data_IF_952214922045
#
_entry.id   IF_952214922045
#
_cell.length_a   1.000
_cell.length_b   1.000
_cell.length_c   1.000
_cell.angle_alpha   90.00
_cell.angle_beta   90.00
_cell.angle_gamma   90.00
#
_symmetry.space_group_name_H-M   'P 1'
#
loop_
_entity.id
_entity.type
_entity.pdbx_description
1 polymer ?
#
# COMPACT_ATOMS: atom_id res chain seq x y z
N UNK A 1 1.12 26.57 -31.72
CA UNK A 1 0.87 25.59 -32.76
C UNK A 1 0.49 23.83 -31.69
N UNK A 2 1.54 24.23 -30.45
CA UNK A 2 0.92 23.00 -29.89
C UNK A 2 0.24 23.45 -28.65
N UNK A 3 -1.05 22.66 -28.30
CA UNK A 3 -1.57 22.57 -27.35
C UNK A 3 -2.46 21.42 -26.87
N UNK A 4 -1.72 21.06 -25.52
CA UNK A 4 -1.94 19.55 -25.24
C UNK A 4 -2.06 19.89 -23.54
N UNK A 5 -3.48 19.45 -23.26
CA UNK A 5 -4.29 19.46 -21.91
C UNK A 5 -4.49 18.43 -21.58
N UNK A 6 -4.07 18.38 -20.11
CA UNK A 6 -4.25 17.48 -19.41
C UNK A 6 -4.73 17.37 -18.15
N UNK A 7 -6.02 16.51 -18.25
CA UNK A 7 -7.12 16.22 -16.67
C UNK A 7 -6.71 16.25 -15.51
N UNK A 8 -6.37 16.89 -14.37
CA UNK A 8 -5.87 16.00 -13.29
C UNK A 8 -7.11 16.08 -12.33
N UNK A 9 -8.33 16.56 -12.77
CA UNK A 9 -9.78 17.05 -11.91
C UNK A 9 -10.47 15.85 -11.73
N UNK A 10 -10.49 14.85 -12.89
CA UNK A 10 -11.44 13.57 -13.24
C UNK A 10 -11.01 12.38 -12.44
N UNK A 11 -11.88 11.39 -12.01
CA UNK A 11 -10.92 10.00 -11.38
C UNK A 11 -11.41 9.20 -13.07
N UNK A 12 -10.78 8.05 -12.64
CA UNK A 12 -11.08 7.30 -13.48
C UNK A 12 -10.83 5.70 -13.21
N UNK A 13 -11.85 5.42 -12.17
CA UNK A 13 -12.21 4.46 -11.32
C UNK A 13 -12.79 3.29 -12.17
N UNK A 14 -12.06 1.83 -12.23
CA UNK A 14 -12.46 0.99 -12.98
C UNK A 14 -13.44 0.57 -12.99
N UNK A 15 -14.27 -0.20 -13.71
CA UNK A 15 -16.22 -0.51 -13.72
C UNK A 15 -15.66 -1.76 -13.64
N UNK A 16 -16.88 -1.85 -12.38
CA UNK A 16 -17.26 -2.82 -11.68
C UNK A 16 -18.21 -3.54 -12.15
N UNK A 17 -18.76 -4.94 -12.73
CA UNK A 17 -19.71 -5.08 -13.24
C UNK A 17 -20.94 -6.01 -12.67
N UNK A 18 -22.00 -5.22 -12.23
CA UNK A 18 -22.73 -5.91 -10.53
C UNK A 18 -23.71 -7.05 -11.50
N UNK A 19 -24.46 -7.55 -10.77
CA UNK A 19 -25.65 -8.74 -11.80
C UNK A 19 -26.61 -7.81 -11.67
N UNK A 20 -27.43 -9.02 -12.74
CA UNK A 20 -28.79 -8.23 -13.36
C UNK A 20 -29.44 -7.57 -12.11
N UNK A 21 -30.34 -6.21 -12.55
CA UNK A 21 -31.43 -5.83 -11.84
C UNK A 21 -30.25 -5.01 -10.77
N UNK A 22 -29.13 -4.86 -10.85
CA UNK A 22 -28.80 -3.96 -9.77
C UNK A 22 -28.13 -3.29 -10.11
N UNK A 23 -27.87 -1.50 -9.97
CA UNK A 23 -26.99 -0.30 -9.92
C UNK A 23 -25.52 -0.88 -9.23
N UNK A 24 -24.83 0.12 -9.22
CA UNK A 24 -23.75 -0.03 -8.65
C UNK A 24 -23.82 0.01 -7.01
N UNK A 25 -24.80 1.58 -6.38
CA UNK A 25 -25.12 1.98 -5.45
C UNK A 25 -25.90 0.71 -4.87
N UNK A 26 -27.08 0.14 -5.40
CA UNK A 26 -27.95 -0.74 -4.62
C UNK A 26 -27.40 -1.93 -4.74
N UNK A 27 -26.03 -2.48 -4.93
CA UNK A 27 -25.43 -3.62 -5.14
C UNK A 27 -24.42 -3.48 -3.92
N UNK A 28 -24.01 -2.14 -3.94
CA UNK A 28 -22.99 -2.12 -2.07
C UNK A 28 -23.98 -1.79 -1.22
N UNK A 29 -24.99 -1.05 -1.39
CA UNK A 29 -26.54 -1.37 -0.35
C UNK A 29 -26.67 -2.67 0.31
N UNK A 30 -26.83 -3.86 -0.89
CA UNK A 30 -26.91 -4.89 -1.06
C UNK A 30 -26.12 -6.16 0.35
N UNK A 31 -24.94 -5.81 -0.58
CA UNK A 31 -23.69 -6.29 0.38
C UNK A 31 -23.57 -5.70 1.98
N UNK A 32 -23.53 -4.20 1.72
CA UNK A 32 -23.77 -4.23 3.30
C UNK A 32 -24.66 -4.17 4.06
N UNK A 33 -25.67 -4.27 3.48
CA UNK A 33 -26.91 -4.96 4.66
C UNK A 33 -27.04 -6.52 5.06
N UNK A 34 -26.34 -7.30 3.97
CA UNK A 34 -25.78 -8.78 4.29
C UNK A 34 -24.58 -8.92 5.19
N UNK A 35 -23.48 -8.04 5.26
CA UNK A 35 -22.80 -7.57 6.30
C UNK A 35 -22.90 -7.35 7.89
N UNK A 36 -23.90 -6.34 7.54
CA UNK A 36 -24.34 -5.77 9.13
C UNK A 36 -25.26 -6.97 9.40
N UNK A 37 -25.88 -7.48 8.92
CA UNK A 37 -26.84 -8.50 9.79
C UNK A 37 -25.32 -9.71 9.79
N UNK A 38 -24.40 -10.03 8.99
CA UNK A 38 -23.91 -10.72 9.46
C UNK A 38 -22.74 -10.70 11.25
N UNK A 39 -22.74 -9.45 10.82
CA UNK A 39 -21.89 -8.46 12.05
C UNK A 39 -22.40 -8.42 13.27
N UNK A 40 -23.35 -7.77 13.03
CA UNK A 40 -24.66 -7.28 14.79
C UNK A 40 -25.99 -7.74 14.80
N UNK A 41 -26.13 -9.15 13.56
CA UNK A 41 -27.57 -9.80 13.81
C UNK A 41 -28.64 -8.93 13.29
N UNK A 42 -29.58 -9.62 13.45
CA UNK A 42 -30.86 -8.67 12.58
C UNK A 42 -31.61 -7.89 13.32
N UNK A 43 -30.55 -7.16 14.71
CA UNK A 43 -31.32 -6.10 15.11
C UNK A 43 -30.24 -5.84 15.92
N UNK A 44 -29.75 -4.80 15.00
CA UNK A 44 -28.31 -4.00 15.62
C UNK A 44 -28.72 -3.08 16.43
N UNK A 45 -27.49 -2.46 17.15
CA UNK A 45 -27.82 -1.44 18.36
C UNK A 45 -28.14 -0.09 17.67
N UNK A 46 -28.89 0.80 18.63
CA UNK A 46 -29.60 2.28 18.41
C UNK A 46 -28.00 2.84 17.47
N UNK A 47 -28.49 3.75 16.37
CA UNK A 47 -27.63 4.73 15.57
C UNK A 47 -27.10 3.38 14.57
N UNK A 48 -26.60 1.72 14.58
CA UNK A 48 -25.84 1.74 13.85
C UNK A 48 -26.29 1.39 12.31
N UNK A 49 -27.49 1.06 12.02
CA UNK A 49 -28.22 1.49 11.04
C UNK A 49 -27.83 2.56 10.45
N UNK A 50 -28.30 3.80 11.08
CA UNK A 50 -28.63 4.79 10.76
C UNK A 50 -26.71 5.50 9.77
N UNK A 51 -25.88 5.00 10.86
CA UNK A 51 -24.57 5.26 10.64
C UNK A 51 -24.20 4.44 8.97
N UNK A 52 -24.77 3.36 9.26
CA UNK A 52 -24.85 2.51 7.67
C UNK A 52 -25.21 3.26 6.71
N UNK A 53 -26.48 3.65 6.58
CA UNK A 53 -26.98 4.63 5.80
C UNK A 53 -26.66 5.78 5.27
N UNK A 54 -26.16 6.77 6.31
CA UNK A 54 -26.01 7.93 5.83
C UNK A 54 -24.20 7.76 5.72
N UNK A 55 -23.35 6.78 5.35
CA UNK A 55 -22.38 6.28 4.97
C UNK A 55 -22.55 6.10 3.62
N UNK A 56 -23.69 4.65 3.09
CA UNK A 56 -23.86 4.84 1.87
C UNK A 56 -24.31 5.93 0.98
N UNK A 57 -25.02 6.91 1.75
CA UNK A 57 -25.79 7.76 0.60
C UNK A 57 -24.19 9.21 0.89
N UNK A 58 -23.42 9.41 1.78
CA UNK A 58 -22.01 10.08 1.21
C UNK A 58 -21.47 9.29 -0.42
N UNK A 59 -21.33 7.85 -0.09
CA UNK A 59 -20.66 6.95 -0.95
C UNK A 59 -21.19 7.74 -2.67
N UNK A 60 -22.41 6.89 -2.31
CA UNK A 60 -23.47 7.44 -3.95
C UNK A 60 -23.30 8.61 -3.81
N UNK A 61 -23.15 9.20 -3.36
CA UNK A 61 -23.18 11.25 -3.65
C UNK A 61 -21.72 11.61 -4.06
N UNK A 62 -20.60 10.87 -3.94
CA UNK A 62 -19.27 11.26 -4.20
C UNK A 62 -19.10 10.45 -5.13
N UNK A 63 -19.83 9.49 -5.76
CA UNK A 63 -19.78 8.66 -6.84
C UNK A 63 -18.62 7.45 -6.82
N UNK A 64 -18.14 6.52 -5.34
CA UNK A 64 -17.50 5.99 -5.28
C UNK A 64 -17.89 4.41 -4.57
N UNK A 65 -18.87 4.75 -5.33
CA UNK A 65 -19.60 2.63 -4.88
C UNK A 65 -19.22 1.80 -5.67
N UNK A 66 -18.59 1.93 -7.27
CA UNK A 66 -17.87 1.29 -8.14
C UNK A 66 -16.32 0.77 -6.95
N UNK A 67 -15.43 1.73 -6.74
CA UNK A 67 -14.30 2.08 -5.52
C UNK A 67 -14.48 0.84 -4.32
N UNK A 68 -15.81 1.23 -4.04
CA UNK A 68 -15.81 -0.04 -2.72
C UNK A 68 -16.33 -1.34 -3.32
N UNK A 69 -17.10 -1.66 -4.52
CA UNK A 69 -17.05 -2.91 -4.83
C UNK A 69 -15.69 -3.77 -5.42
N UNK A 70 -14.81 -2.82 -6.16
CA UNK A 70 -13.24 -3.28 -6.93
C UNK A 70 -12.90 -3.71 -5.43
N UNK A 71 -12.64 -2.55 -4.40
CA UNK A 71 -11.94 -3.06 -2.96
C UNK A 71 -12.42 -4.67 -2.33
N UNK A 72 -13.89 -4.73 -2.16
CA UNK A 72 -14.37 -5.39 -1.68
C UNK A 72 -14.69 -7.03 -3.14
N UNK A 73 -14.47 -6.94 -3.99
CA UNK A 73 -14.35 -8.07 -5.02
C UNK A 73 -13.23 -8.85 -4.47
N UNK A 74 -11.50 -8.43 -4.90
CA UNK A 74 -10.43 -8.98 -4.74
C UNK A 74 -10.14 -9.39 -3.24
N UNK A 75 -11.02 -8.84 -1.99
CA UNK A 75 -10.49 -8.84 -0.28
C UNK A 75 -11.36 -9.83 -0.67
N UNK A 76 -12.59 -10.31 -1.00
CA UNK A 76 -13.73 -11.55 -0.67
C UNK A 76 -13.18 -12.81 -1.74
N UNK A 77 -12.32 -12.55 -2.65
CA UNK A 77 -11.75 -13.08 -3.53
C UNK A 77 -10.68 -13.49 -2.40
N UNK A 78 -9.97 -13.09 -1.65
CA UNK A 78 -8.72 -13.57 -1.01
C UNK A 78 -9.52 -14.32 -0.31
N UNK A 79 -10.11 -13.77 0.60
CA UNK A 79 -10.76 -14.74 1.90
C UNK A 79 -11.35 -16.12 1.00
N UNK A 80 -12.09 -15.91 0.15
CA UNK A 80 -12.64 -17.51 -0.22
C UNK A 80 -11.75 -18.44 -0.88
N UNK A 81 -10.17 -17.68 -0.96
CA UNK A 81 -8.96 -18.74 -1.20
C UNK A 81 -8.30 -18.91 0.16
N UNK A 82 -8.52 -18.41 1.05
CA UNK A 82 -7.89 -18.90 2.54
C UNK A 82 -6.21 -17.81 2.49
N UNK A 83 -6.46 -16.58 1.63
CA UNK A 83 -5.17 -15.84 2.05
C UNK A 83 -5.85 -15.21 3.02
N UNK A 84 -5.08 -14.83 4.05
CA UNK A 84 -5.00 -13.85 4.88
C UNK A 84 -4.94 -12.25 4.81
N UNK A 85 -6.11 -11.64 5.41
CA UNK A 85 -6.47 -10.25 4.47
C UNK A 85 -5.81 -9.64 5.93
N UNK A 86 -5.11 -7.96 6.28
CA UNK A 86 -5.12 -7.50 7.40
C UNK A 86 -6.50 -7.02 7.45
N UNK A 87 -6.46 -6.51 8.77
CA UNK A 87 -7.28 -5.50 9.43
C UNK A 87 -7.76 -4.39 8.77
N UNK A 88 -7.23 -3.62 8.12
CA UNK A 88 -7.20 -2.68 7.23
C UNK A 88 -6.38 -1.30 7.95
N UNK A 89 -5.89 -1.05 7.41
CA UNK A 89 -4.71 0.54 7.68
C UNK A 89 -5.15 1.86 6.89
N UNK A 90 -4.67 3.08 7.94
CA UNK A 90 -4.77 4.36 7.36
C UNK A 90 -6.46 4.44 8.24
N UNK A 91 -7.25 5.68 7.29
CA UNK A 91 -8.54 5.55 8.13
C UNK A 91 -9.85 4.78 7.55
N UNK A 92 -9.43 4.14 6.86
CA UNK A 92 -10.55 3.10 5.98
C UNK A 92 -11.17 2.16 7.27
N UNK A 93 -10.69 1.89 7.96
CA UNK A 93 -10.76 1.11 9.15
C UNK A 93 -12.01 1.99 10.37
N UNK A 94 -12.21 3.37 10.07
CA UNK A 94 -13.34 4.22 10.20
C UNK A 94 -14.59 4.18 9.29
N UNK A 95 -14.49 3.25 8.49
CA UNK A 95 -16.31 3.27 7.61
C UNK A 95 -16.62 1.89 7.80
N UNK A 96 -18.13 2.15 8.97
CA UNK A 96 -19.04 1.07 8.97
C UNK A 96 -19.52 0.10 7.77
N UNK A 97 -19.49 0.67 6.25
CA UNK A 97 -19.49 -0.12 4.56
C UNK A 97 -18.43 -0.53 4.82
N UNK A 98 -17.24 -0.16 4.91
CA UNK A 98 -15.87 -1.30 4.57
C UNK A 98 -15.57 -2.50 5.71
N UNK A 99 -16.07 -2.21 6.76
CA UNK A 99 -16.18 -2.75 8.21
C UNK A 99 -17.24 -4.48 7.52
N UNK A 100 -18.48 -3.68 6.97
CA UNK A 100 -19.77 -4.65 6.74
C UNK A 100 -19.51 -5.70 5.70
N UNK A 101 -18.67 -4.52 4.76
CA UNK A 101 -18.07 -5.33 3.36
C UNK A 101 -16.89 -6.34 3.86
N UNK A 102 -16.64 -6.60 5.03
CA UNK A 102 -14.96 -7.61 5.17
C UNK A 102 -14.03 -6.91 4.52
N UNK A 103 -13.73 -5.29 4.30
CA UNK A 103 -12.59 -4.29 3.54
C UNK A 103 -11.88 -4.22 5.07
N UNK A 104 -12.46 -4.13 6.24
CA UNK A 104 -11.65 -4.20 7.84
C UNK A 104 -12.30 -5.24 8.31
N UNK A 105 -11.46 -5.34 9.32
CA UNK A 105 -11.95 -6.76 10.17
C UNK A 105 -11.64 -5.77 11.55
N UNK A 106 -11.71 -4.03 11.74
CA UNK A 106 -12.05 -3.43 12.98
C UNK A 106 -13.44 -2.68 13.12
N UNK A 107 -14.03 -2.92 14.12
CA UNK A 107 -15.33 -2.28 14.73
C UNK A 107 -15.29 -1.08 14.29
N UNK A 108 -15.57 0.01 13.88
CA UNK A 108 -15.64 1.60 14.00
C UNK A 108 -16.59 1.89 15.46
N UNK A 109 -17.96 1.15 15.41
CA UNK A 109 -18.85 1.79 16.67
C UNK A 109 -18.23 1.72 18.00
N UNK A 110 -17.41 0.34 18.14
CA UNK A 110 -16.80 0.04 19.14
C UNK A 110 -15.88 1.19 19.66
N UNK A 111 -15.24 1.43 18.80
CA UNK A 111 -14.05 1.82 18.94
C UNK A 111 -13.57 3.29 18.94
N UNK A 112 -15.35 4.00 18.46
CA UNK A 112 -15.39 5.38 17.87
C UNK A 112 -14.88 5.82 16.62
N UNK A 113 -14.61 5.24 15.91
CA UNK A 113 -14.02 5.44 14.73
C UNK A 113 -14.98 6.72 13.81
N UNK A 114 -14.24 7.31 13.10
CA UNK A 114 -14.94 8.28 12.42
C UNK A 114 -14.81 8.41 11.12
N UNK A 115 -16.28 8.23 10.18
CA UNK A 115 -16.26 7.96 8.94
C UNK A 115 -15.62 8.92 8.13
N UNK A 116 -15.63 10.14 8.76
CA UNK A 116 -15.17 11.33 7.71
C UNK A 116 -13.74 11.76 8.19
N UNK A 117 -12.81 10.84 8.55
CA UNK A 117 -11.56 11.02 8.68
C UNK A 117 -11.14 10.12 7.27
N UNK A 118 -12.21 9.24 7.15
CA UNK A 118 -11.95 7.90 5.46
C UNK A 118 -12.50 8.78 4.72
N UNK A 119 -13.29 9.20 4.16
CA UNK A 119 -14.25 9.88 3.51
C UNK A 119 -15.04 11.22 3.53
N UNK A 120 -14.53 12.47 3.75
CA UNK A 120 -15.19 13.95 3.77
C UNK A 120 -16.26 14.26 2.76
N UNK A 121 -17.68 14.53 3.06
CA UNK A 121 -18.71 14.91 2.02
C UNK A 121 -18.16 16.25 1.60
N UNK A 122 -17.34 17.25 2.19
CA UNK A 122 -17.13 18.81 2.01
C UNK A 122 -15.94 18.82 1.48
N UNK A 123 -15.06 17.46 1.35
CA UNK A 123 -13.97 17.94 0.20
C UNK A 123 -13.54 15.93 -0.52
N UNK A 124 -14.14 16.35 -1.64
CA UNK A 124 -13.93 15.27 -3.06
C UNK A 124 -12.14 15.08 -3.18
N UNK A 125 -12.17 13.70 -2.26
CA UNK A 125 -10.75 13.60 -2.63
C UNK A 125 -10.97 11.99 -2.89
N UNK A 126 -10.30 11.06 -3.78
CA UNK A 126 -9.76 9.59 -3.83
C UNK A 126 -9.66 9.11 -2.61
N UNK A 127 -10.91 8.29 -2.11
CA UNK A 127 -10.34 7.17 -1.15
C UNK A 127 -9.37 6.32 -1.38
N UNK A 128 -8.18 6.27 0.17
CA UNK A 128 -6.76 5.29 -0.16
C UNK A 128 -7.37 4.46 1.10
N UNK A 129 -7.62 2.96 0.31
CA UNK A 129 -7.92 1.77 0.93
C UNK A 129 -6.21 0.96 0.79
N UNK A 130 -5.22 1.06 1.58
CA UNK A 130 -4.28 0.16 1.97
C UNK A 130 -4.81 -0.96 2.85
N UNK A 131 -4.11 -2.56 1.90
CA UNK A 131 -4.69 -3.61 2.10
C UNK A 131 -3.76 -4.32 2.24
N UNK A 132 -3.54 -4.99 3.00
CA UNK A 132 -2.37 -5.96 3.73
C UNK A 132 -2.78 -7.50 3.44
N UNK A 133 -1.75 -7.97 2.47
CA UNK A 133 -1.82 -9.57 2.11
C UNK A 133 -0.68 -10.32 3.05
N UNK A 134 -1.04 -12.04 2.99
CA UNK A 134 0.28 -12.73 3.11
C UNK A 134 1.40 -12.21 2.22
N UNK A 135 2.29 -12.05 2.64
CA UNK A 135 3.37 -11.74 1.89
C UNK A 135 4.08 -13.09 0.57
N UNK A 136 3.74 -14.19 0.33
CA UNK A 136 3.96 -15.31 -0.08
C UNK A 136 2.80 -15.47 -1.09
N UNK A 137 1.24 -15.15 -0.61
CA UNK A 137 -0.01 -15.16 -1.43
C UNK A 137 -0.47 -13.89 -2.34
N UNK A 138 -0.03 -12.94 -2.00
CA UNK A 138 -0.23 -11.30 -2.33
C UNK A 138 -0.19 -11.85 -4.45
N UNK A 139 0.73 -12.21 -5.15
CA UNK A 139 0.45 -12.41 -6.21
C UNK A 139 -0.82 -13.21 -6.71
N UNK A 140 -0.88 -13.99 -5.85
CA UNK A 140 -2.53 -14.84 -6.35
C UNK A 140 -3.76 -13.72 -6.42
N UNK A 141 -3.71 -12.67 -5.73
CA UNK A 141 -4.59 -11.62 -5.53
C UNK A 141 -4.64 -10.97 -7.07
N UNK A 142 -3.14 -10.35 -6.90
CA UNK A 142 -2.24 -9.66 -8.13
C UNK A 142 -3.11 -10.02 -9.35
N UNK A 143 -2.90 -11.20 -9.36
CA UNK A 143 -3.32 -12.45 -10.57
C UNK A 143 -5.11 -12.80 -11.11
N UNK A 144 -5.40 -12.52 -9.87
CA UNK A 144 -7.17 -12.36 -10.23
C UNK A 144 -7.70 -10.91 -10.38
N UNK A 145 -7.15 -9.43 -9.95
CA UNK A 145 -7.25 -8.28 -10.51
C UNK A 145 -6.96 -8.02 -11.85
N UNK A 146 -5.76 -9.02 -12.46
CA UNK A 146 -5.48 -8.83 -13.70
C UNK A 146 -6.51 -9.44 -14.83
N UNK A 147 -7.12 -10.70 -14.43
CA UNK A 147 -7.26 -11.63 -15.02
C UNK A 147 -9.36 -10.89 -15.16
N UNK A 148 -9.68 -10.77 -13.69
CA UNK A 148 -10.82 -9.67 -13.55
C UNK A 148 -11.30 -8.37 -14.50
N UNK A 149 -10.39 -7.90 -14.42
CA UNK A 149 -10.40 -6.20 -14.63
C UNK A 149 -9.53 -5.98 -16.35
N UNK A 150 -8.33 -6.89 -16.79
CA UNK A 150 -8.53 -7.10 -17.98
C UNK A 150 -6.79 -6.60 -17.92
N UNK A 151 -5.79 -7.42 -18.26
CA UNK A 151 -4.54 -7.49 -18.66
C UNK A 151 -4.08 -6.23 -19.07
N UNK A 152 -4.65 -5.67 -19.90
CA UNK A 152 -4.24 -4.35 -20.64
C UNK A 152 -4.60 -2.74 -19.49
N UNK A 153 -5.35 -2.93 -18.74
CA UNK A 153 -5.90 -2.33 -17.68
C UNK A 153 -5.15 -2.49 -16.29
N UNK A 154 -4.45 -3.14 -15.91
CA UNK A 154 -3.81 -3.49 -14.47
C UNK A 154 -2.17 -3.64 -15.09
N UNK A 155 -1.53 -2.66 -13.89
CA UNK A 155 0.08 -2.64 -14.22
C UNK A 155 0.27 -2.08 -13.17
N UNK A 156 1.67 -2.44 -12.49
CA UNK A 156 2.51 -2.42 -11.77
C UNK A 156 3.37 -0.35 -12.07
N UNK A 157 3.13 -0.30 -11.00
CA UNK A 157 3.33 0.85 -11.17
C UNK A 157 5.19 1.44 -10.59
N UNK A 158 5.68 1.97 -11.79
CA UNK A 158 7.14 2.54 -11.85
C UNK A 158 7.87 3.11 -10.78
N UNK A 159 8.67 2.78 -10.09
CA UNK A 159 9.72 3.58 -9.02
C UNK A 159 11.18 3.98 -10.27
N UNK A 160 11.45 4.71 -9.81
CA UNK A 160 13.10 5.30 -10.25
C UNK A 160 14.21 5.02 -9.02
N UNK A 161 14.79 4.23 -9.04
CA UNK A 161 16.29 4.40 -7.80
C UNK A 161 17.06 5.52 -8.01
N UNK A 162 16.83 6.46 -7.76
CA UNK A 162 17.77 7.71 -7.25
C UNK A 162 19.02 7.43 -6.63
N UNK A 163 20.17 7.92 -7.23
CA UNK A 163 21.48 7.82 -6.31
C UNK A 163 21.85 8.31 -4.97
N UNK A 164 21.38 7.90 -3.80
CA UNK A 164 21.15 8.55 -2.50
C UNK A 164 22.62 8.39 -2.17
N UNK A 165 23.11 9.05 -0.95
CA UNK A 165 24.41 9.60 -0.22
C UNK A 165 25.92 8.40 0.15
N UNK A 166 24.87 7.29 0.34
CA UNK A 166 25.85 6.18 0.00
C UNK A 166 26.33 5.93 -1.38
N UNK A 167 25.13 5.53 -1.84
CA UNK A 167 25.22 4.87 -3.61
C UNK A 167 26.26 6.02 -4.38
N UNK A 168 25.63 6.69 -4.20
CA UNK A 168 26.67 8.02 -5.24
C UNK A 168 28.29 8.10 -5.08
N UNK A 169 28.31 7.93 -3.81
CA UNK A 169 30.21 7.38 -3.27
C UNK A 169 30.50 6.33 -3.47
N UNK A 170 29.97 5.13 -3.65
CA UNK A 170 30.31 4.10 -4.32
C UNK A 170 30.54 4.26 -5.64
N UNK A 171 29.84 4.92 -6.45
CA UNK A 171 29.61 4.35 -7.94
C UNK A 171 30.23 5.79 -8.37
N UNK A 172 30.63 6.83 -8.08
CA UNK A 172 31.45 7.50 -8.64
C UNK A 172 33.11 7.63 -8.09
N UNK A 173 33.40 6.45 -6.92
CA UNK A 173 34.53 5.80 -6.44
C UNK A 173 34.85 4.91 -7.46
N UNK A 174 34.16 3.85 -7.74
CA UNK A 174 34.32 3.09 -8.72
C UNK A 174 34.92 3.64 -10.22
N UNK A 175 34.24 4.85 -10.47
CA UNK A 175 34.59 5.36 -11.72
C UNK A 175 36.12 5.80 -11.25
N UNK A 176 36.79 6.93 -10.61
CA UNK A 176 37.80 7.65 -9.93
C UNK A 176 38.72 6.54 -9.69
N UNK A 177 38.86 5.08 -9.49
CA UNK A 177 39.76 4.15 -9.62
C UNK A 177 39.76 3.96 -8.14
N UNK A 178 39.06 4.37 -7.41
CA UNK A 178 39.22 3.60 -5.88
C UNK A 178 38.90 2.38 -5.93
N UNK A 179 39.49 1.31 -5.22
CA UNK A 179 39.32 0.44 -4.70
C UNK A 179 37.82 0.25 -3.91
N UNK A 180 37.28 -1.10 -4.15
CA UNK A 180 36.21 -1.33 -3.50
C UNK A 180 35.91 -1.08 -1.49
N UNK A 181 37.04 -1.46 -0.92
CA UNK A 181 37.50 -1.27 0.19
C UNK A 181 37.74 0.18 0.58
N UNK A 182 38.35 0.44 0.10
CA UNK A 182 38.21 3.04 -0.14
C UNK A 182 36.63 3.12 -0.32
N UNK A 183 36.26 2.83 -1.17
CA UNK A 183 34.78 3.42 -1.65
C UNK A 183 33.96 2.81 -0.37
N UNK A 184 33.80 1.74 0.04
CA UNK A 184 32.77 1.26 1.18
C UNK A 184 33.39 2.02 2.48
N UNK A 185 34.29 2.40 2.93
CA UNK A 185 35.13 2.83 4.18
C UNK A 185 34.42 4.39 4.15
N UNK A 186 34.61 5.26 3.09
CA UNK A 186 34.19 6.26 2.79
C UNK A 186 32.59 6.09 3.03
N UNK A 187 31.88 5.62 2.38
CA UNK A 187 30.49 5.16 2.36
C UNK A 187 30.25 4.78 3.85
N UNK A 188 30.55 4.54 4.55
CA UNK A 188 29.94 3.93 6.19
C UNK A 188 30.38 4.95 6.84
N UNK A 189 31.06 6.21 6.59
CA UNK A 189 31.38 7.44 7.49
C UNK A 189 29.66 8.28 7.27
N UNK A 190 28.79 8.05 6.04
CA UNK A 190 27.58 8.70 5.75
C UNK A 190 26.83 8.16 7.20
N UNK A 191 26.61 8.95 7.86
CA UNK A 191 25.01 8.81 9.06
C UNK A 191 24.20 7.63 8.60
N UNK A 192 23.72 6.89 9.34
CA UNK A 192 22.58 6.21 8.72
C UNK A 192 21.05 6.61 8.89
N UNK A 193 21.34 8.15 9.72
CA UNK A 193 19.72 8.61 10.22
C UNK A 193 19.89 10.02 10.23
N UNK A 194 19.44 11.18 10.04
CA UNK A 194 17.99 10.69 9.46
C UNK A 194 18.18 9.52 8.42
N UNK A 195 16.95 9.46 7.68
CA UNK A 195 16.90 7.83 6.31
C UNK A 195 16.91 9.10 4.96
N UNK A 196 17.70 9.03 4.11
CA UNK A 196 17.98 10.08 3.22
C UNK A 196 18.53 11.24 3.82
N UNK A 197 19.93 10.87 4.06
CA UNK A 197 20.41 11.90 4.27
C UNK A 197 21.68 12.64 3.49
N UNK A 198 21.73 13.38 2.90
CA UNK A 198 21.89 14.60 1.90
C UNK A 198 23.65 14.52 2.15
N UNK A 199 24.38 14.66 1.05
CA UNK A 199 25.87 14.68 1.07
C UNK A 199 26.15 15.95 1.85
N UNK A 200 25.73 17.36 1.59
CA UNK A 200 25.72 18.00 2.34
C UNK A 200 25.54 17.99 4.02
N UNK A 201 24.62 17.24 4.39
CA UNK A 201 24.27 16.98 5.70
C UNK A 201 24.84 16.43 6.10
N UNK A 202 25.35 15.42 5.57
CA UNK A 202 26.62 14.44 6.07
C UNK A 202 27.69 14.87 6.13
N UNK A 203 27.89 15.93 5.79
CA UNK A 203 29.25 16.70 6.23
C UNK A 203 29.45 17.51 7.31
N UNK A 204 28.05 17.61 7.95
CA UNK A 204 27.76 18.81 9.03
C UNK A 204 27.83 17.61 10.18
N UNK A 205 27.37 16.38 9.90
CA UNK A 205 27.14 15.22 11.21
C UNK A 205 28.03 14.41 11.42
N UNK A 206 29.09 14.10 10.18
CA UNK A 206 30.44 13.54 10.35
C UNK A 206 31.28 14.12 10.32
N UNK A 207 31.65 14.72 11.49
CA UNK A 207 33.47 15.22 11.27
C UNK A 207 34.16 14.85 10.99
N UNK A 208 34.75 13.69 11.02
CA UNK A 208 35.70 12.40 10.43
C UNK A 208 35.45 12.53 8.86
N UNK A 209 34.76 12.60 8.03
CA UNK A 209 33.80 12.74 7.01
C UNK A 209 34.51 14.22 6.50
N UNK A 210 33.95 15.03 6.66
CA UNK A 210 34.56 16.52 6.45
C UNK A 210 36.03 16.74 6.21
N UNK A 211 36.57 16.25 7.47
CA UNK A 211 37.93 16.35 7.47
C UNK A 211 38.85 15.52 6.75
N UNK A 212 38.06 13.68 6.34
CA UNK A 212 38.69 13.34 5.13
C UNK A 212 38.63 13.83 3.77
N UNK A 213 37.41 14.68 3.52
CA UNK A 213 36.69 15.16 2.04
C UNK A 213 37.90 16.62 2.15
N UNK A 214 38.53 17.09 3.39
CA UNK A 214 38.98 18.06 2.62
C UNK A 214 40.36 18.15 2.92
N UNK A 215 40.95 16.59 3.58
CA UNK A 215 42.58 16.16 3.43
C UNK A 215 43.10 15.68 2.54
N UNK A 216 42.36 14.56 2.17
CA UNK A 216 42.52 13.97 1.01
C UNK A 216 42.01 14.56 -0.47
N UNK A 217 42.95 15.13 -1.50
CA UNK A 217 42.52 15.88 -2.65
C UNK A 217 41.82 14.69 -3.48
N UNK A 218 42.05 13.50 -3.44
CA UNK A 218 41.03 12.18 -4.38
C UNK A 218 40.28 12.21 -3.81
N UNK A 219 39.75 12.28 -2.81
CA UNK A 219 37.86 12.35 -1.78
C UNK A 219 37.47 13.68 -2.11
N UNK A 220 38.45 14.28 -2.24
CA UNK A 220 37.42 16.10 -2.46
C UNK A 220 36.90 15.91 -4.06
N UNK A 221 38.08 15.40 -4.82
CA UNK A 221 37.23 15.18 -6.38
C UNK A 221 35.96 14.60 -6.47
N UNK A 222 36.49 13.49 -5.82
CA UNK A 222 34.79 12.38 -5.42
C UNK A 222 33.74 13.18 -5.19
N UNK A 223 33.78 13.99 -3.87
CA UNK A 223 32.89 14.46 -3.30
C UNK A 223 32.22 15.55 -4.15
N UNK A 224 33.33 15.88 -4.66
CA UNK A 224 32.30 17.35 -5.90
C UNK A 224 31.48 16.56 -6.86
N UNK A 225 32.50 15.38 -7.24
CA UNK A 225 31.39 15.00 -8.46
C UNK A 225 30.11 14.07 -8.09
N UNK A 226 30.36 13.43 -6.65
CA UNK A 226 28.98 12.69 -5.71
C UNK A 226 28.06 13.63 -6.01
N UNK A 227 28.50 14.63 -5.37
CA UNK A 227 27.39 16.32 -4.86
C UNK A 227 26.53 16.31 -6.35
N UNK A 228 27.31 16.69 -7.57
CA UNK A 228 26.51 16.90 -9.08
C UNK A 228 25.79 15.83 -9.24
N UNK A 229 25.99 14.38 -8.68
CA UNK A 229 24.91 13.54 -9.15
C UNK A 229 24.01 12.85 -8.01
N UNK A 230 24.14 13.34 -6.81
CA UNK A 230 23.32 13.06 -5.89
C UNK A 230 22.03 13.34 -6.30
N UNK A 231 20.92 12.20 -6.58
CA UNK A 231 19.11 12.57 -6.20
C UNK A 231 19.37 12.42 -7.76
N UNK A 232 20.02 12.26 -8.77
CA UNK A 232 19.90 11.28 -10.17
C UNK A 232 19.78 10.27 -9.99
N UNK A 233 18.20 10.44 -10.91
CA UNK A 233 17.94 9.19 -11.48
C UNK A 233 18.74 7.86 -11.96
N UNK A 234 18.80 6.81 -11.42
CA UNK A 234 19.84 5.77 -11.76
C UNK A 234 19.31 4.65 -12.47
N UNK A 235 17.96 4.28 -12.02
CA UNK A 235 17.25 2.99 -13.14
C UNK A 235 15.58 2.92 -12.92
N UNK A 236 15.21 2.49 -13.68
CA UNK A 236 13.58 1.88 -13.32
C UNK A 236 13.68 1.11 -12.72
N UNK A 237 12.61 0.54 -11.57
CA UNK A 237 12.18 -0.18 -10.99
C UNK A 237 10.44 -0.73 -11.05
N UNK A 238 10.34 -1.41 -10.08
CA UNK A 238 8.79 -1.90 -9.78
C UNK A 238 8.57 -1.16 -8.74
N UNK A 239 7.64 -0.91 -8.14
CA UNK A 239 7.17 -1.04 -6.61
C UNK A 239 6.75 -2.07 -6.12
N UNK A 240 7.40 -2.25 -5.28
CA UNK A 240 7.03 -3.35 -4.51
C UNK A 240 5.15 -3.86 -4.54
N UNK A 241 4.82 -2.87 -4.12
CA UNK A 241 3.12 -3.11 -3.87
C UNK A 241 2.07 -2.60 -4.21
N UNK A 242 2.71 -1.50 -5.00
CA UNK A 242 1.38 -0.46 -5.70
C UNK A 242 1.18 -1.01 -7.46
N UNK A 243 -0.36 -1.07 -7.30
CA UNK A 243 -0.70 -1.70 -8.41
C UNK A 243 -1.88 -0.31 -9.12
N UNK A 244 -2.21 -0.08 -10.40
CA UNK A 244 -3.10 0.83 -10.77
C UNK A 244 -3.56 -0.39 -11.62
N UNK A 245 -5.17 0.26 -11.13
CA UNK A 245 -6.56 -0.47 -12.17
C UNK A 245 -7.28 0.45 -13.10
N UNK A 246 -7.14 0.71 -14.34
CA UNK A 246 -7.76 1.72 -15.19
C UNK A 246 -9.36 1.39 -15.69
N UNK A 247 -10.13 2.34 -16.34
CA UNK A 247 -11.33 1.44 -16.73
C UNK A 247 -10.87 1.25 -18.13
N UNK A 248 -10.14 1.76 -18.91
CA UNK A 248 -10.08 1.39 -20.09
C UNK A 248 -8.31 1.21 -20.42
N UNK A 249 -7.99 0.53 -21.11
CA UNK A 249 -6.69 0.49 -21.78
C UNK A 249 -6.04 1.11 -20.94
N UNK A 250 -4.71 0.48 -20.35
CA UNK A 250 -3.93 1.89 -19.82
C UNK A 250 -2.84 2.85 -20.47
N UNK A 251 -2.64 2.07 -21.78
CA UNK A 251 -2.01 2.82 -23.18
C UNK A 251 -2.74 4.18 -23.21
N UNK A 252 -4.22 4.40 -23.18
CA UNK A 252 -4.58 5.52 -23.45
C UNK A 252 -4.58 6.55 -22.35
N UNK A 253 -4.07 6.02 -21.16
CA UNK A 253 -4.39 6.85 -19.75
C UNK A 253 -2.48 7.72 -19.70
N UNK A 254 -1.82 6.35 -20.05
CA UNK A 254 -0.42 6.75 -19.54
C UNK A 254 0.36 5.62 -20.42
N UNK A 255 2.07 6.20 -20.54
CA UNK A 255 2.55 5.26 -21.14
C UNK A 255 3.43 4.45 -20.41
N UNK A 256 3.49 3.54 -20.62
CA UNK A 256 4.11 1.85 -20.18
C UNK A 256 5.49 1.88 -20.10
N UNK A 257 5.83 0.95 -19.40
CA UNK A 257 7.10 0.24 -19.47
C UNK A 257 7.02 -0.92 -19.80
N UNK A 258 7.99 -1.48 -20.23
CA UNK A 258 8.08 -3.21 -20.19
C UNK A 258 9.69 -3.81 -19.67
N UNK A 259 9.71 -4.54 -18.36
CA UNK A 259 10.75 -5.03 -18.61
C UNK A 259 10.76 -6.54 -18.94
N UNK A 260 11.61 -7.02 -19.91
CA UNK A 260 12.05 -7.78 -20.73
C UNK A 260 12.04 -9.13 -19.49
N UNK A 261 12.75 -9.06 -18.36
CA UNK A 261 12.47 -9.87 -17.50
C UNK A 261 11.31 -10.18 -16.47
N UNK A 262 9.92 -9.47 -17.05
CA UNK A 262 8.73 -9.78 -16.22
C UNK A 262 7.59 -9.88 -17.37
N UNK A 263 7.06 -10.55 -16.40
CA UNK A 263 5.59 -10.66 -17.68
C UNK A 263 4.51 -9.64 -17.36
N UNK A 264 4.33 -8.62 -16.64
CA UNK A 264 3.24 -7.73 -16.24
C UNK A 264 3.56 -6.18 -17.13
N UNK A 265 2.88 -5.39 -16.93
CA UNK A 265 2.52 -4.41 -17.19
C UNK A 265 3.22 -3.33 -16.09
N UNK A 266 4.07 -2.73 -16.71
CA UNK A 266 4.87 -1.33 -15.42
C UNK A 266 4.05 -0.03 -16.36
N UNK A 267 3.58 1.40 -15.29
CA UNK A 267 3.78 2.58 -15.76
C UNK A 267 4.84 2.42 -16.22
N UNK A 268 4.92 3.66 -17.08
CA UNK A 268 6.01 4.59 -17.61
C UNK A 268 5.78 5.87 -16.29
N UNK A 269 5.15 6.25 -15.69
CA UNK A 269 4.90 7.20 -14.71
C UNK A 269 4.99 6.39 -12.92
N UNK A 270 5.57 7.44 -12.17
CA UNK A 270 5.97 6.62 -10.81
C UNK A 270 4.52 7.46 -10.04
N UNK A 271 4.16 6.68 -9.01
CA UNK A 271 3.13 7.26 -7.79
C UNK A 271 2.11 8.29 -8.87
N UNK A 272 3.02 9.45 -7.68
CA UNK A 272 2.65 10.99 -7.92
C UNK A 272 1.85 11.25 -8.76
N UNK A 273 2.45 11.30 -10.16
CA UNK A 273 1.91 11.63 -11.45
C UNK A 273 0.45 10.77 -11.42
N UNK A 274 0.71 9.44 -11.46
CA UNK A 274 -0.23 8.40 -11.40
C UNK A 274 -1.85 9.03 -10.96
N UNK A 275 -1.27 9.38 -9.06
CA UNK A 275 -2.51 9.82 -9.00
C UNK A 275 -2.83 10.79 -9.01
N UNK A 276 -2.27 11.96 -9.60
CA UNK A 276 -2.72 13.48 -9.94
C UNK A 276 -3.59 13.29 -10.80
N UNK A 277 -3.07 12.17 -12.09
CA UNK A 277 -4.28 11.78 -13.39
C UNK A 277 -5.40 11.43 -13.09
N UNK A 278 -5.87 10.94 -12.01
CA UNK A 278 -6.97 10.57 -11.47
C UNK A 278 -7.22 8.84 -11.43
N UNK A 279 -5.63 8.08 -11.79
CA UNK A 279 -6.13 6.68 -11.71
C UNK A 279 -6.29 6.19 -10.30
N UNK A 280 -6.90 4.60 -10.00
CA UNK A 280 -6.69 4.12 -9.20
C UNK A 280 -5.48 3.41 -8.83
N UNK A 281 -5.27 3.70 -7.54
CA UNK A 281 -3.95 3.34 -6.87
C UNK A 281 -4.51 2.08 -5.87
N UNK A 282 -3.54 0.82 -5.85
CA UNK A 282 -4.16 0.46 -4.97
C UNK A 282 -2.99 -0.22 -4.37
N UNK A 283 -2.45 -0.43 -3.24
CA UNK A 283 -1.35 -1.09 -2.44
C UNK A 283 -2.07 -2.46 -2.06
N UNK A 284 -1.16 -3.48 -2.33
CA UNK A 284 -1.18 -4.72 -2.15
C UNK A 284 0.26 -5.06 -1.57
N UNK A 285 0.37 -4.51 -0.23
CA UNK A 285 1.31 -4.92 0.79
C UNK A 285 1.01 -6.21 1.09
N UNK A 286 2.56 -7.16 0.89
CA UNK A 286 2.72 -8.72 1.38
C UNK A 286 3.13 -8.13 3.07
N UNK A 287 2.78 -8.80 4.16
CA UNK A 287 2.90 -8.50 5.45
C UNK A 287 3.09 -9.65 6.03
N UNK A 288 4.73 -10.17 6.37
CA UNK A 288 4.87 -11.34 7.06
C UNK A 288 4.40 -11.82 8.25
N UNK A 289 3.76 -10.26 9.09
CA UNK A 289 3.39 -10.84 10.31
C UNK A 289 1.67 -11.72 9.91
N UNK A 290 1.13 -11.60 8.89
CA UNK A 290 0.04 -12.30 8.34
C UNK A 290 0.19 -13.84 7.88
N UNK A 291 1.60 -13.92 7.22
CA UNK A 291 2.17 -15.21 7.16
C UNK A 291 2.20 -16.20 8.08
N UNK A 292 2.71 -15.37 8.89
CA UNK A 292 3.31 -15.80 10.32
C UNK A 292 1.93 -16.30 11.27
N UNK A 293 0.87 -16.08 11.49
CA UNK A 293 -0.20 -15.81 11.59
C UNK A 293 -0.90 -17.04 11.34
N UNK A 294 -0.98 -17.16 9.98
CA UNK A 294 -1.99 -17.83 9.09
C UNK A 294 -1.29 -19.31 9.38
N UNK A 295 -0.13 -19.42 9.52
CA UNK A 295 0.84 -20.54 9.43
C UNK A 295 1.06 -21.33 10.99
N UNK A 296 0.72 -20.32 11.87
CA UNK A 296 0.33 -20.74 13.17
C UNK A 296 -1.09 -21.43 13.26
N UNK A 297 -1.68 -20.87 13.15
CA UNK A 297 -3.17 -21.71 12.84
C UNK A 297 -3.22 -22.27 12.37
N UNK A 298 -2.69 -22.84 10.91
CA UNK A 298 -2.63 -24.05 10.27
C UNK A 298 -2.45 -25.33 11.19
N UNK A 299 -0.94 -24.91 12.05
CA UNK A 299 -0.42 -25.74 12.67
C UNK A 299 -0.85 -26.29 13.85
N UNK A 300 -1.50 -25.24 14.79
CA UNK A 300 -2.50 -25.37 16.07
C UNK A 300 -3.29 -26.63 14.99
N UNK A 301 -3.96 -26.31 14.38
CA UNK A 301 -4.96 -27.39 13.71
C UNK A 301 -4.65 -28.69 13.28
N UNK A 302 -3.51 -28.59 12.97
CA UNK A 302 -2.74 -30.52 12.45
C UNK A 302 -2.38 -30.86 13.69
N UNK A 303 -2.01 -30.01 14.30
CA UNK A 303 -1.37 -30.84 16.18
C UNK A 303 -2.25 -31.00 16.77
N UNK A 304 -3.10 -30.18 17.01
CA UNK A 304 -4.31 -30.46 18.06
C UNK A 304 -5.87 -30.47 17.44
N UNK A 305 -6.15 -30.60 16.21
CA UNK A 305 -7.24 -30.59 15.20
C UNK A 305 -8.46 -29.33 16.07
N UNK A 306 -7.52 -28.00 16.70
CA UNK A 306 -8.54 -27.59 16.87
C UNK A 306 -8.41 -26.37 15.55
N UNK A 307 -9.70 -25.62 15.21
CA UNK A 307 -9.94 -24.91 14.21
C UNK A 307 -9.92 -23.05 14.70
N UNK A 308 -8.74 -22.61 14.88
CA UNK A 308 -8.86 -21.18 14.90
C UNK A 308 -9.24 -19.97 14.34
N UNK A 309 -10.25 -18.94 14.32
CA UNK A 309 -10.67 -18.01 13.90
C UNK A 309 -9.96 -16.77 14.21
N UNK A 310 -8.32 -16.30 13.59
CA UNK A 310 -8.09 -15.52 13.74
C UNK A 310 -8.60 -13.84 14.15
N UNK A 311 -9.72 -13.68 13.01
CA UNK A 311 -10.83 -12.38 12.91
C UNK A 311 -11.92 -12.44 14.39
N UNK A 312 -11.73 -13.53 15.11
CA UNK A 312 -12.74 -13.49 15.98
C UNK A 312 -12.11 -14.15 17.39
N UNK A 313 -10.52 -13.88 17.87
CA UNK A 313 -10.49 -13.91 18.74
C UNK A 313 -11.02 -12.97 20.11
N UNK A 314 -10.86 -13.07 21.12
CA UNK A 314 -11.38 -11.96 22.46
C UNK A 314 -10.46 -11.36 22.53
N UNK A 315 -10.64 -9.87 23.01
CA UNK A 315 -10.23 -9.14 22.74
C UNK A 315 -9.62 -8.80 24.40
N UNK A 316 -9.76 -9.40 25.41
CA UNK A 316 -10.03 -9.38 26.91
C UNK A 316 -9.36 -10.22 27.46
N UNK A 317 -8.62 -11.48 26.75
CA UNK A 317 -7.87 -12.19 27.51
C UNK A 317 -6.75 -12.30 28.44
N UNK A 318 -6.72 -12.53 29.50
CA UNK A 318 -6.07 -11.78 30.68
C UNK A 318 -4.39 -12.90 30.70
N UNK A 319 -4.59 -13.79 29.53
CA UNK A 319 -2.99 -14.42 29.67
C UNK A 319 -2.52 -13.62 28.73
N UNK A 320 -2.95 -13.37 27.37
CA UNK A 320 -2.35 -11.91 26.47
C UNK A 320 -1.73 -10.77 27.29
N UNK A 321 -2.67 -10.11 27.98
CA UNK A 321 -2.22 -9.22 28.57
C UNK A 321 -1.24 -9.24 29.42
N UNK A 322 -1.15 -10.30 30.63
CA UNK A 322 0.01 -10.75 31.18
C UNK A 322 1.36 -10.81 30.59
N UNK A 323 1.16 -11.42 29.47
CA UNK A 323 2.77 -11.72 28.63
C UNK A 323 3.35 -10.25 28.21
N UNK A 324 2.42 -9.02 27.68
CA UNK A 324 2.56 -7.88 27.66
C UNK A 324 2.96 -7.49 28.50
N UNK A 325 2.71 -7.41 29.88
CA UNK A 325 3.28 -6.67 30.94
C UNK A 325 4.04 -7.50 31.68
N UNK A 326 4.75 -8.71 31.32
CA UNK A 326 6.32 -9.17 31.73
C UNK A 326 6.94 -9.34 30.56
N UNK A 327 6.49 -7.86 29.45
CA UNK A 327 7.57 -7.10 28.68
C UNK A 327 7.99 -8.66 27.62
N UNK A 328 7.50 -9.30 27.70
CA UNK A 328 7.63 -10.93 26.92
C UNK A 328 7.21 -10.38 25.48
N UNK A 329 7.78 -9.45 24.69
CA UNK A 329 7.34 -9.18 23.41
C UNK A 329 8.08 -9.33 22.49
N UNK A 330 8.99 -10.44 22.72
CA UNK A 330 9.99 -11.27 21.46
C UNK A 330 9.21 -11.86 20.28
N UNK A 331 8.65 -11.44 19.32
CA UNK A 331 8.42 -11.94 18.13
C UNK A 331 6.68 -10.97 18.35
N UNK A 332 6.23 -10.44 19.10
CA UNK A 332 5.27 -9.42 18.85
C UNK A 332 5.05 -8.46 17.58
N UNK A 333 4.18 -8.64 17.39
CA UNK A 333 4.23 -6.87 16.02
C UNK A 333 3.84 -5.90 16.94
#
# INVERSE_FOLDING_TARGET
>A
RCNVDLDFGQFHLPRYQVPDGFTLDSYLEHLALEGLTARYGTSPADGVGERLRYELGVISKMGFSGYFLVVWDFIAYARRRGIAVGPGRGSSAGSLVAYCLGITSVDPIRYGLLFERFLNPERISMPDMDIDFADDRRDEVIRYVVERYGADRVAHIITFGTMGAKAVIRDVARVLGFSYGEADRIAKLVPGFPLNITLDESLEKAPPLAEQVKRDPKVGELWSVAKALEGCTRHASVHASAVVISDEPLMARVPLYKDPKRPELITGLAMGPIEKLGLLKMDFLGLKTLTVISDTVALIKDAHGISLDADRLPLDDPKTYQLLSDAKTFGIF
#
